data_IF_835085193249
#
_entry.id   IF_835085193249
#
_cell.length_a   1.000
_cell.length_b   1.000
_cell.length_c   1.000
_cell.angle_alpha   90.00
_cell.angle_beta   90.00
_cell.angle_gamma   90.00
#
_symmetry.space_group_name_H-M   'P 1'
#
loop_
_entity.id
_entity.type
_entity.pdbx_description
1 polymer ?
#
# COMPACT_ATOMS: atom_id res chain seq x y z
N UNK A 1 -29.36 -14.05 -4.91
CA UNK A 1 -28.27 -15.30 -4.80
C UNK A 1 -27.62 -15.35 -5.96
N UNK A 2 -25.91 -14.71 -5.53
CA UNK A 2 -25.34 -14.56 -6.35
C UNK A 2 -25.02 -16.12 -6.74
N UNK A 3 -24.76 -16.72 -8.08
CA UNK A 3 -24.63 -18.23 -8.68
C UNK A 3 -22.90 -18.07 -8.08
N UNK A 4 -22.36 -19.63 -7.50
CA UNK A 4 -20.97 -19.66 -7.39
C UNK A 4 -20.34 -19.84 -8.80
N UNK A 5 -21.13 -20.45 -9.40
CA UNK A 5 -20.60 -20.44 -11.04
C UNK A 5 -19.44 -18.84 -11.49
N UNK A 6 -20.59 -17.40 -10.72
CA UNK A 6 -19.82 -16.18 -11.18
C UNK A 6 -18.70 -15.81 -10.07
N UNK A 7 -18.99 -16.21 -8.99
CA UNK A 7 -17.43 -16.10 -8.39
C UNK A 7 -16.70 -16.94 -8.52
N UNK A 8 -16.39 -18.19 -9.08
CA UNK A 8 -15.65 -19.04 -9.92
C UNK A 8 -15.33 -18.14 -11.27
N UNK A 9 -15.59 -17.73 -11.85
CA UNK A 9 -15.84 -16.90 -13.21
C UNK A 9 -14.48 -15.60 -12.84
N UNK A 10 -15.10 -14.88 -11.64
CA UNK A 10 -14.39 -13.70 -10.86
C UNK A 10 -12.80 -13.78 -10.35
N UNK A 11 -12.71 -15.14 -9.87
CA UNK A 11 -11.80 -15.57 -9.60
C UNK A 11 -10.93 -16.13 -10.74
N UNK A 12 -11.05 -16.67 -11.82
CA UNK A 12 -10.63 -17.29 -13.05
C UNK A 12 -10.01 -16.17 -13.68
N UNK A 13 -10.97 -14.52 -13.84
CA UNK A 13 -10.49 -13.45 -14.55
C UNK A 13 -9.56 -12.81 -13.45
N UNK A 14 -9.52 -13.08 -12.46
CA UNK A 14 -8.63 -12.24 -11.63
C UNK A 14 -7.22 -12.81 -11.54
N UNK A 15 -7.31 -14.43 -11.33
CA UNK A 15 -6.01 -15.26 -11.93
C UNK A 15 -5.52 -14.64 -13.28
N UNK A 16 -6.58 -14.84 -14.26
CA UNK A 16 -6.03 -14.79 -15.79
C UNK A 16 -5.35 -13.32 -15.47
N UNK A 17 -5.87 -11.93 -15.16
CA UNK A 17 -5.06 -10.73 -15.24
C UNK A 17 -3.56 -11.18 -14.18
N UNK A 18 -3.87 -11.90 -13.05
CA UNK A 18 -2.58 -12.21 -12.47
C UNK A 18 -1.68 -12.86 -12.77
N UNK A 19 -2.30 -14.21 -14.08
CA UNK A 19 -1.06 -14.80 -14.72
C UNK A 19 -0.45 -13.86 -15.73
N UNK A 20 -0.46 -12.59 -16.26
CA UNK A 20 -0.27 -11.56 -16.83
C UNK A 20 1.56 -11.31 -16.51
N UNK A 21 2.13 -11.93 -16.01
CA UNK A 21 3.62 -12.48 -15.77
C UNK A 21 4.44 -11.63 -16.85
N UNK A 22 4.35 -10.61 -17.15
CA UNK A 22 4.84 -9.70 -18.51
C UNK A 22 6.13 -10.10 -17.69
N UNK A 23 7.29 -11.08 -18.21
CA UNK A 23 8.95 -10.89 -18.33
C UNK A 23 9.30 -9.87 -17.95
N UNK A 24 9.70 -8.88 -17.47
CA UNK A 24 10.41 -7.67 -17.46
C UNK A 24 12.24 -7.88 -18.10
N UNK A 25 12.03 -8.93 -18.95
CA UNK A 25 13.13 -8.94 -20.00
C UNK A 25 12.76 -7.83 -21.03
N UNK A 26 13.86 -6.58 -20.90
CA UNK A 26 13.51 -5.42 -21.49
C UNK A 26 13.37 -4.33 -20.91
N UNK A 27 12.75 -4.39 -19.11
CA UNK A 27 13.35 -3.38 -18.75
C UNK A 27 14.51 -2.96 -17.94
N UNK A 28 15.11 -1.84 -18.41
CA UNK A 28 16.59 -1.40 -17.88
C UNK A 28 16.30 -1.87 -16.37
N UNK A 29 16.87 -2.82 -15.46
CA UNK A 29 16.93 -3.15 -14.03
C UNK A 29 18.09 -1.93 -13.57
N UNK A 30 17.89 -1.06 -12.76
CA UNK A 30 18.79 -0.44 -12.16
C UNK A 30 19.14 -0.56 -10.83
N UNK A 31 18.72 -1.67 -10.59
CA UNK A 31 18.85 -1.97 -9.34
C UNK A 31 20.27 -2.91 -9.43
N UNK A 32 21.24 -2.82 -8.57
CA UNK A 32 22.13 -3.37 -7.60
C UNK A 32 21.57 -4.58 -6.69
N UNK A 33 22.33 -5.94 -6.15
CA UNK A 33 22.39 -6.60 -5.15
C UNK A 33 22.88 -6.14 -4.49
N UNK A 34 22.07 -6.23 -3.12
CA UNK A 34 22.96 -6.16 -1.90
C UNK A 34 23.36 -7.61 -1.40
N UNK A 35 24.21 -8.04 -1.25
CA UNK A 35 25.01 -9.42 0.05
C UNK A 35 25.24 -8.97 1.16
N UNK A 36 25.59 -9.84 2.17
CA UNK A 36 26.29 -10.29 3.37
C UNK A 36 25.56 -9.07 4.68
N UNK A 37 24.76 -8.91 4.31
CA UNK A 37 23.77 -7.54 5.83
C UNK A 37 23.21 -8.71 6.60
N UNK A 38 23.63 -9.60 7.11
CA UNK A 38 23.41 -10.58 8.44
C UNK A 38 23.41 -12.03 8.16
N UNK A 39 22.45 -12.20 9.28
CA UNK A 39 21.77 -13.63 9.44
C UNK A 39 20.77 -13.66 8.54
N UNK A 40 19.94 -12.76 7.84
CA UNK A 40 18.49 -12.62 7.10
C UNK A 40 17.46 -14.21 7.48
N UNK A 41 17.44 -13.75 8.81
CA UNK A 41 16.05 -14.69 9.21
C UNK A 41 14.72 -14.56 8.62
N UNK A 42 14.62 -14.38 7.82
CA UNK A 42 13.16 -13.26 7.34
C UNK A 42 13.36 -14.01 5.23
N UNK A 43 14.78 -15.10 5.43
CA UNK A 43 14.91 -15.08 4.00
C UNK A 43 14.88 -14.47 2.75
N UNK A 44 14.92 -13.22 2.89
CA UNK A 44 14.48 -12.03 2.06
C UNK A 44 15.68 -11.66 1.06
N UNK A 45 15.35 -11.34 -0.22
CA UNK A 45 16.76 -10.86 -1.22
C UNK A 45 16.66 -9.52 -0.78
N UNK A 46 17.98 -8.55 -1.17
CA UNK A 46 18.03 -7.54 -0.98
C UNK A 46 18.87 -6.68 -2.65
N UNK A 47 18.01 -5.74 -2.59
CA UNK A 47 18.35 -5.30 -4.31
C UNK A 47 18.55 -3.30 -4.03
N UNK A 48 19.55 -2.76 -4.27
CA UNK A 48 19.61 -1.19 -3.80
C UNK A 48 20.11 -0.35 -5.43
N UNK A 49 19.72 1.20 -4.85
CA UNK A 49 20.33 2.03 -5.86
C UNK A 49 20.72 3.35 -5.21
N UNK A 50 21.67 3.30 -6.18
CA UNK A 50 22.36 4.72 -5.64
C UNK A 50 22.85 5.88 -7.03
N UNK A 51 22.48 6.88 -6.96
CA UNK A 51 22.77 7.43 -7.72
C UNK A 51 24.09 7.79 -8.01
N UNK A 52 24.61 7.93 -9.33
CA UNK A 52 26.54 8.07 -9.21
C UNK A 52 26.93 9.70 -8.68
N UNK A 53 25.54 10.32 -8.69
CA UNK A 53 25.55 11.61 -7.69
C UNK A 53 25.32 11.97 -6.34
N UNK A 54 25.27 10.45 -5.74
CA UNK A 54 24.68 10.44 -4.06
C UNK A 54 25.69 11.18 -3.22
N UNK A 55 25.04 12.31 -2.83
CA UNK A 55 25.62 13.51 -1.57
C UNK A 55 26.17 12.48 -0.61
N UNK A 56 26.91 13.03 0.42
CA UNK A 56 27.91 12.33 1.73
C UNK A 56 26.48 12.20 2.76
N UNK A 57 26.25 11.51 3.20
CA UNK A 57 24.97 11.47 4.22
C UNK A 57 23.30 11.76 3.92
N UNK A 58 23.48 11.31 2.48
CA UNK A 58 21.95 10.91 1.93
C UNK A 58 21.12 10.36 2.72
N UNK A 59 20.01 11.01 2.27
CA UNK A 59 18.72 9.91 2.67
C UNK A 59 18.86 8.37 2.37
N UNK A 60 17.93 7.36 3.32
CA UNK A 60 17.68 6.09 2.72
C UNK A 60 16.45 5.67 2.43
N UNK A 61 15.62 5.38 1.86
CA UNK A 61 13.94 5.34 1.46
C UNK A 61 14.55 3.45 0.77
N UNK A 62 13.57 2.87 2.26
CA UNK A 62 13.41 1.32 1.91
C UNK A 62 12.32 0.97 1.09
N UNK A 63 11.77 0.42 0.07
CA UNK A 63 10.28 0.09 -0.75
C UNK A 63 10.11 -1.12 -0.86
N UNK A 64 8.85 -1.32 -0.15
CA UNK A 64 8.74 -3.02 -0.34
C UNK A 64 7.34 -3.32 -0.93
N UNK A 65 7.38 -4.02 -2.11
CA UNK A 65 6.66 -4.59 -3.25
C UNK A 65 5.27 -4.90 -2.72
N UNK A 66 4.52 -4.94 -3.52
CA UNK A 66 2.95 -5.72 -3.44
C UNK A 66 3.17 -7.05 -3.71
N UNK A 67 2.37 -7.96 -3.49
CA UNK A 67 2.53 -9.19 -3.79
C UNK A 67 2.47 -9.87 -5.13
N UNK A 68 3.15 -10.59 -5.61
CA UNK A 68 3.73 -10.98 -7.02
C UNK A 68 4.00 -10.02 -7.62
N UNK A 69 4.63 -9.15 -7.01
CA UNK A 69 5.67 -8.42 -7.54
C UNK A 69 7.43 -8.41 -7.64
N UNK A 70 8.12 -7.65 -7.82
CA UNK A 70 9.54 -7.79 -7.45
C UNK A 70 10.42 -6.08 -7.58
N UNK A 71 11.68 -6.16 -7.16
CA UNK A 71 12.22 -5.05 -6.82
C UNK A 71 11.65 -4.44 -7.72
N UNK A 72 12.84 -4.48 -9.01
CA UNK A 72 13.16 -3.87 -10.46
C UNK A 72 11.67 -3.45 -10.79
N UNK A 73 10.59 -4.74 -11.01
CA UNK A 73 9.24 -3.96 -11.75
C UNK A 73 8.61 -2.79 -10.74
N UNK A 74 8.57 -2.80 -9.83
CA UNK A 74 8.17 -1.94 -8.94
C UNK A 74 8.92 -0.83 -8.96
N UNK A 75 10.36 -0.76 -8.62
CA UNK A 75 11.00 0.67 -9.04
C UNK A 75 10.88 1.02 -10.63
N UNK A 76 10.32 0.04 -11.30
CA UNK A 76 10.62 1.06 -13.02
C UNK A 76 9.28 1.48 -12.89
N UNK A 77 7.90 0.67 -12.48
CA UNK A 77 6.21 0.91 -12.51
C UNK A 77 6.29 2.48 -11.14
N UNK A 78 6.95 2.45 -10.02
CA UNK A 78 6.51 3.50 -9.09
C UNK A 78 7.27 4.89 -9.31
N UNK A 79 8.71 4.87 -10.13
CA UNK A 79 9.58 5.51 -10.21
C UNK A 79 10.11 6.09 -9.28
N UNK A 80 10.54 5.28 -8.62
CA UNK A 80 11.47 5.51 -6.93
C UNK A 80 13.47 5.83 -7.16
N UNK A 81 13.55 5.34 -8.39
CA UNK A 81 14.86 5.37 -8.51
C UNK A 81 15.56 6.83 -9.02
N UNK A 82 14.04 6.93 -10.44
CA UNK A 82 13.73 8.46 -10.89
C UNK A 82 13.68 9.57 -9.71
N UNK A 83 13.27 9.28 -8.99
CA UNK A 83 13.02 10.27 -8.35
C UNK A 83 14.32 10.26 -7.19
N UNK A 84 14.78 9.66 -7.15
CA UNK A 84 16.27 9.37 -6.32
C UNK A 84 17.53 9.95 -6.91
N UNK A 85 17.48 10.21 -8.30
CA UNK A 85 18.52 10.81 -9.23
C UNK A 85 18.45 12.26 -8.86
N UNK A 86 16.49 12.43 -8.94
CA UNK A 86 16.52 14.22 -8.88
C UNK A 86 16.48 14.71 -7.60
N UNK A 87 16.62 14.21 -6.15
CA UNK A 87 16.45 14.20 -5.14
C UNK A 87 17.58 14.00 -4.29
N UNK A 88 18.37 13.06 -4.89
CA UNK A 88 19.46 12.76 -3.76
C UNK A 88 19.23 12.19 -2.74
N UNK A 89 18.83 11.01 -2.89
CA UNK A 89 18.82 9.62 -1.63
C UNK A 89 19.01 8.40 -1.99
N UNK A 90 19.03 7.56 -1.36
CA UNK A 90 19.69 5.58 -1.96
C UNK A 90 18.46 5.49 -1.73
N UNK A 91 17.96 3.80 -2.25
CA UNK A 91 16.95 3.29 -1.94
C UNK A 91 17.37 1.77 -1.85
N UNK A 92 16.75 1.14 -0.84
CA UNK A 92 16.83 -0.12 -0.62
C UNK A 92 15.29 -1.06 -0.93
N UNK A 93 15.46 -1.97 -1.14
CA UNK A 93 14.57 -3.03 -1.93
C UNK A 93 14.52 -4.40 -1.25
N UNK A 94 14.33 -4.54 0.13
CA UNK A 94 13.83 -5.88 0.50
C UNK A 94 13.07 -6.27 -0.20
N UNK A 95 13.11 -7.71 -0.90
CA UNK A 95 12.75 -8.60 -1.89
C UNK A 95 12.14 -10.17 -1.44
N UNK A 96 10.83 -10.27 -1.55
CA UNK A 96 10.31 -11.54 -0.82
C UNK A 96 10.75 -12.89 -1.80
N UNK A 97 11.03 -13.97 -1.38
CA UNK A 97 11.26 -15.12 -2.20
C UNK A 97 9.83 -16.05 -2.64
N UNK A 98 9.55 -16.37 -3.49
CA UNK A 98 8.22 -17.82 -3.96
C UNK A 98 8.38 -18.72 -2.54
N UNK A 99 9.86 -19.42 -2.32
CA UNK A 99 10.10 -20.38 -1.38
C UNK A 99 9.81 -20.00 -0.14
N UNK A 100 9.68 -18.52 0.15
CA UNK A 100 9.23 -18.06 1.34
C UNK A 100 7.98 -18.02 1.77
N UNK A 101 7.01 -17.12 0.06
CA UNK A 101 5.93 -16.97 -0.06
C UNK A 101 5.97 -16.98 -1.29
N UNK A 102 4.71 -18.04 -1.73
CA UNK A 102 4.39 -18.70 -2.73
C UNK A 102 3.32 -17.63 -4.04
N UNK A 103 3.49 -16.32 -3.26
CA UNK A 103 2.76 -15.16 -4.09
C UNK A 103 3.36 -14.04 -3.77
N UNK A 104 4.79 -13.96 -3.28
CA UNK A 104 5.87 -13.09 -3.09
C UNK A 104 4.71 -11.93 -1.87
N UNK A 105 4.17 -11.83 -1.41
CA UNK A 105 3.64 -11.38 -0.38
C UNK A 105 4.86 -11.59 0.80
N UNK A 106 5.10 -10.02 1.69
CA UNK A 106 5.28 -10.31 2.73
C UNK A 106 4.57 -10.56 3.74
N UNK A 107 4.98 -11.09 4.87
CA UNK A 107 4.25 -12.02 5.92
C UNK A 107 4.00 -11.33 7.03
N UNK A 108 3.02 -10.37 6.69
CA UNK A 108 3.01 -8.69 7.56
C UNK A 108 2.27 -9.42 8.75
N UNK A 109 1.81 -10.66 8.79
CA UNK A 109 0.01 -10.70 9.80
C UNK A 109 1.14 -12.15 10.31
N UNK A 110 2.03 -12.44 10.10
CA UNK A 110 2.84 -14.19 10.91
C UNK A 110 3.58 -13.49 11.97
N UNK A 111 3.62 -13.66 13.43
CA UNK A 111 4.06 -13.32 14.60
C UNK A 111 5.44 -13.39 14.47
N UNK A 112 6.12 -14.97 13.84
CA UNK A 112 7.28 -15.07 13.75
C UNK A 112 8.19 -13.92 12.90
N UNK A 113 7.47 -13.00 11.73
CA UNK A 113 8.12 -12.19 10.85
C UNK A 113 7.92 -10.64 10.99
N UNK A 114 6.66 -10.58 12.03
CA UNK A 114 6.70 -9.03 12.35
C UNK A 114 7.11 -8.84 14.02
N UNK A 115 7.72 -9.44 14.41
CA UNK A 115 8.29 -9.21 16.27
C UNK A 115 9.60 -8.74 15.75
N UNK A 116 10.46 -7.23 16.57
CA UNK A 116 11.20 -6.98 16.74
C UNK A 116 12.43 -7.99 16.94
N UNK A 117 13.73 -7.85 16.70
CA UNK A 117 14.55 -8.89 16.50
C UNK A 117 14.29 -10.49 15.85
N UNK A 118 13.12 -10.51 14.87
CA UNK A 118 12.98 -11.88 14.27
C UNK A 118 12.57 -11.30 12.76
N UNK A 119 11.94 -12.51 12.10
CA UNK A 119 11.32 -13.28 10.30
C UNK A 119 12.29 -11.79 9.80
N UNK A 120 11.10 -11.54 8.74
CA UNK A 120 11.40 -10.47 7.54
C UNK A 120 11.88 -8.97 8.71
N UNK A 121 11.25 -8.46 9.86
CA UNK A 121 11.42 -7.26 10.38
C UNK A 121 12.81 -7.48 10.89
N UNK A 122 13.49 -8.25 11.04
CA UNK A 122 14.88 -8.24 11.77
C UNK A 122 15.73 -8.29 10.46
N UNK A 123 15.10 -9.33 9.35
CA UNK A 123 16.04 -9.20 7.87
C UNK A 123 16.05 -7.91 7.45
N UNK A 124 15.17 -7.14 7.31
CA UNK A 124 14.92 -5.86 6.43
C UNK A 124 15.80 -4.81 7.42
N UNK A 125 15.93 -5.13 8.40
CA UNK A 125 16.49 -4.19 9.89
C UNK A 125 17.94 -4.15 9.70
N UNK A 126 18.17 -5.41 9.24
CA UNK A 126 20.29 -5.92 8.85
C UNK A 126 20.34 -4.89 7.19
N UNK A 127 19.26 -5.40 6.37
CA UNK A 127 19.60 -5.10 4.95
C UNK A 127 19.80 -3.03 5.41
N UNK A 128 18.75 -2.50 6.22
CA UNK A 128 19.41 -1.17 6.28
C UNK A 128 20.69 -0.45 7.28
N UNK A 129 21.20 -1.55 8.24
CA UNK A 129 22.16 -1.45 8.26
C UNK A 129 23.38 -1.36 7.75
N UNK A 130 23.51 -2.58 6.71
CA UNK A 130 24.87 -2.45 5.82
C UNK A 130 24.68 -1.51 4.53
N UNK A 131 23.31 -1.03 4.46
CA UNK A 131 23.29 -0.09 4.12
C UNK A 131 23.70 1.34 4.32
N UNK A 132 23.41 1.80 5.51
CA UNK A 132 23.84 2.84 6.52
C UNK A 132 25.14 2.85 6.55
N UNK A 133 25.86 1.63 7.10
CA UNK A 133 27.51 1.66 7.54
C UNK A 133 28.61 1.46 5.93
N UNK A 134 27.78 1.02 4.95
CA UNK A 134 28.63 0.60 4.15
C UNK A 134 28.85 2.32 3.05
N UNK A 135 27.65 2.86 2.59
CA UNK A 135 27.30 4.10 1.72
C UNK A 135 27.57 5.45 2.96
N UNK A 136 27.76 5.35 4.21
CA UNK A 136 27.48 6.89 5.04
C UNK A 136 26.61 7.13 4.88
N UNK A 137 25.28 6.73 4.90
CA UNK A 137 24.27 7.44 4.97
C UNK A 137 23.54 8.15 6.06
N UNK A 138 22.60 9.12 6.34
CA UNK A 138 22.19 9.58 7.37
C UNK A 138 21.32 8.60 8.31
N UNK A 139 21.48 8.22 9.56
CA UNK A 139 20.51 7.18 9.88
C UNK A 139 19.51 8.25 10.93
N UNK A 140 19.80 9.71 10.56
CA UNK A 140 18.43 10.38 10.83
C UNK A 140 17.25 10.35 9.93
N UNK A 141 17.40 10.41 8.68
CA UNK A 141 16.77 10.29 7.63
C UNK A 141 16.30 9.31 6.80
N UNK A 142 16.17 8.24 7.49
CA UNK A 142 15.76 6.94 7.13
C UNK A 142 14.02 6.88 6.96
N UNK A 143 13.85 6.27 5.86
CA UNK A 143 12.11 6.31 5.42
C UNK A 143 11.81 4.69 5.01
N UNK A 144 10.46 3.79 5.03
CA UNK A 144 9.88 3.18 4.53
C UNK A 144 8.73 3.26 4.10
N UNK A 145 8.40 2.57 2.52
CA UNK A 145 7.23 2.83 1.94
C UNK A 145 6.50 1.19 1.20
N UNK A 146 5.68 1.27 1.04
CA UNK A 146 5.13 -0.05 0.32
C UNK A 146 3.57 0.06 -0.12
N UNK A 147 3.43 -1.06 -0.86
CA UNK A 147 2.12 -1.28 -1.48
C UNK A 147 1.32 -2.55 -0.85
N UNK A 148 0.15 -2.51 -0.65
CA UNK A 148 -0.80 -3.84 -0.39
C UNK A 148 0.10 -4.49 1.22
N UNK A 149 0.45 -5.31 0.88
CA UNK A 149 1.61 -6.48 1.75
C UNK A 149 2.68 -5.68 2.31
N UNK A 150 3.34 -4.85 1.32
CA UNK A 150 4.56 -4.14 1.38
C UNK A 150 4.43 -2.73 2.35
N UNK A 151 2.78 -2.17 1.85
CA UNK A 151 2.96 -1.20 2.55
C UNK A 151 2.41 -1.78 4.49
N UNK A 152 1.61 -2.90 4.20
CA UNK A 152 1.68 -3.65 5.69
C UNK A 152 3.00 -3.96 6.58
N UNK A 153 3.77 -4.12 5.57
CA UNK A 153 5.04 -4.54 6.54
C UNK A 153 5.65 -3.15 6.70
N UNK A 154 5.30 -2.58 5.79
CA UNK A 154 6.16 -1.24 6.61
C UNK A 154 5.44 -0.20 7.81
N UNK A 155 4.32 -0.68 7.97
CA UNK A 155 3.78 -0.45 9.06
C UNK A 155 4.34 -1.50 10.57
N UNK A 156 4.19 -2.78 10.10
CA UNK A 156 5.18 -3.49 11.10
C UNK A 156 7.04 -2.97 11.17
N UNK A 157 7.11 -2.23 10.29
CA UNK A 157 8.82 -1.81 9.99
C UNK A 157 8.82 -0.70 11.27
N UNK A 158 7.92 0.55 10.80
CA UNK A 158 7.56 1.41 11.83
C UNK A 158 7.06 1.39 13.22
N UNK A 159 6.60 0.48 13.17
CA UNK A 159 6.26 -0.41 14.89
C UNK A 159 7.36 -0.85 15.67
N UNK A 160 8.02 -1.72 14.83
CA UNK A 160 8.76 -2.10 15.72
C UNK A 160 10.52 -1.80 15.89
N UNK A 161 10.78 -1.12 14.94
CA UNK A 161 11.82 0.21 14.50
C UNK A 161 11.81 1.11 14.84
N UNK A 162 10.61 2.02 15.63
CA UNK A 162 10.11 3.24 15.16
C UNK A 162 11.80 4.15 15.26
N UNK A 163 12.68 4.01 16.07
CA UNK A 163 13.77 4.83 16.35
C UNK A 163 15.22 4.75 15.39
N UNK A 164 14.83 3.92 14.13
CA UNK A 164 15.42 3.66 13.09
C UNK A 164 14.35 5.08 11.31
N UNK A 165 13.21 4.87 11.61
CA UNK A 165 12.84 5.79 10.66
C UNK A 165 12.37 7.13 11.14
N UNK A 166 12.76 7.99 10.39
CA UNK A 166 11.80 9.73 10.22
C UNK A 166 10.59 9.91 9.87
N UNK A 167 10.17 8.40 9.03
CA UNK A 167 8.81 8.58 8.13
C UNK A 167 8.61 7.69 7.81
N UNK A 168 7.16 7.07 7.21
CA UNK A 168 7.12 6.10 6.44
C UNK A 168 5.52 6.58 5.58
N UNK A 169 5.42 5.44 4.44
CA UNK A 169 4.34 5.50 3.61
C UNK A 169 3.71 4.35 3.72
N UNK A 170 2.47 4.28 3.52
CA UNK A 170 1.42 3.35 3.78
C UNK A 170 0.58 3.04 2.33
N UNK A 171 0.89 2.31 1.05
CA UNK A 171 -0.12 2.72 0.09
C UNK A 171 -0.88 1.30 0.09
N UNK A 172 -2.10 1.16 0.26
CA UNK A 172 -3.62 0.56 0.41
C UNK A 172 -2.90 -1.03 1.32
N UNK A 173 -2.40 -0.22 2.82
CA UNK A 173 -2.05 -1.44 3.35
C UNK A 173 -2.89 -1.72 4.51
N UNK A 174 -2.18 -2.42 5.72
CA UNK A 174 -2.87 -2.78 6.68
C UNK A 174 -2.19 -2.43 7.93
N UNK A 175 -3.31 -1.75 9.12
CA UNK A 175 -2.95 -1.58 10.63
C UNK A 175 -1.88 -2.56 11.17
N UNK A 176 -0.19 -2.68 11.70
CA UNK A 176 0.44 -3.05 12.27
C UNK A 176 -0.27 -4.21 13.65
N UNK A 177 -0.50 -5.60 13.49
CA UNK A 177 -0.97 -6.39 14.53
C UNK A 177 -2.42 -6.50 14.33
N UNK A 178 -2.91 -6.01 13.47
CA UNK A 178 -4.10 -5.88 13.21
C UNK A 178 -4.58 -7.85 13.21
N UNK A 179 -3.92 -8.70 12.47
CA UNK A 179 -4.40 -10.21 12.49
C UNK A 179 -2.86 -11.15 12.70
N UNK A 180 -3.21 -12.01 13.05
CA UNK A 180 -2.01 -13.54 13.28
C UNK A 180 -2.58 -14.47 12.75
N UNK A 181 -3.39 -14.63 11.53
CA UNK A 181 -3.95 -16.21 10.87
C UNK A 181 -3.99 -15.41 9.58
N UNK A 182 -4.06 -16.45 8.26
CA UNK A 182 -4.71 -16.13 7.29
C UNK A 182 -5.93 -15.57 7.02
N UNK A 183 -6.90 -16.44 8.01
CA UNK A 183 -8.57 -16.25 8.02
C UNK A 183 -8.31 -14.73 8.49
N UNK A 184 -7.89 -14.31 9.63
CA UNK A 184 -7.76 -13.06 10.00
C UNK A 184 -7.36 -12.27 9.12
N UNK A 185 -5.95 -12.24 8.33
CA UNK A 185 -5.89 -11.32 7.27
C UNK A 185 -6.93 -10.84 5.75
N UNK A 186 -7.78 -11.99 5.38
CA UNK A 186 -8.70 -11.75 4.83
C UNK A 186 -9.82 -11.08 4.99
N UNK A 187 -10.22 -11.14 6.30
CA UNK A 187 -11.33 -10.38 7.05
C UNK A 187 -11.03 -9.25 6.74
N UNK A 188 -9.02 -8.44 7.64
CA UNK A 188 -8.81 -7.14 7.53
C UNK A 188 -8.67 -6.66 6.56
N UNK A 189 -8.34 -7.75 5.21
CA UNK A 189 -8.50 -7.09 4.17
C UNK A 189 -9.51 -6.22 3.14
N UNK A 190 -10.56 -7.12 4.26
CA UNK A 190 -12.18 -6.89 3.75
C UNK A 190 -12.47 -5.78 4.25
N UNK A 191 -11.97 -5.26 5.47
CA UNK A 191 -12.35 -3.67 6.11
C UNK A 191 -13.39 -4.87 7.44
N UNK A 192 -13.50 -6.30 7.54
CA UNK A 192 -14.24 -6.74 8.75
C UNK A 192 -13.28 -7.02 10.03
N UNK A 193 -14.13 -6.94 11.21
CA UNK A 193 -13.79 -7.23 12.78
C UNK A 193 -12.47 -6.62 12.64
N UNK A 194 -11.68 -6.94 14.06
CA UNK A 194 -10.07 -6.34 14.03
C UNK A 194 -10.21 -5.26 15.69
N UNK A 195 -9.17 -5.03 16.14
CA UNK A 195 -9.03 -5.00 17.21
C UNK A 195 -9.60 -3.40 17.00
N UNK A 196 -9.73 -2.53 18.30
CA UNK A 196 -10.75 -1.36 18.15
C UNK A 196 -9.33 -0.52 18.25
N UNK A 197 -10.06 0.92 17.99
CA UNK A 197 -8.78 2.02 17.70
C UNK A 197 -7.66 1.94 19.03
N UNK A 198 -8.21 2.41 20.37
CA UNK A 198 -7.38 2.03 21.37
C UNK A 198 -6.22 0.77 21.54
N UNK A 199 -6.94 -0.62 21.24
CA UNK A 199 -6.33 -1.76 20.85
C UNK A 199 -5.56 -1.66 19.48
N UNK A 200 -5.26 -1.14 18.77
CA UNK A 200 -4.31 -0.71 17.44
C UNK A 200 -3.68 0.01 17.93
N UNK A 201 -3.43 1.37 18.68
CA UNK A 201 -2.51 2.19 19.13
C UNK A 201 -1.53 1.10 20.73
N UNK A 202 -2.50 0.26 21.11
CA UNK A 202 -1.78 -0.15 22.18
C UNK A 202 -0.66 -1.52 21.46
N UNK A 203 -1.32 -1.81 20.42
CA UNK A 203 -0.58 -2.75 19.88
C UNK A 203 0.98 -2.03 19.50
N UNK A 204 1.16 -1.12 18.66
CA UNK A 204 2.41 0.01 18.09
C UNK A 204 3.33 -0.09 19.71
N UNK A 205 2.62 0.30 20.68
CA UNK A 205 3.14 0.53 21.81
C UNK A 205 4.05 -0.30 22.92
N UNK A 206 3.69 -1.18 22.77
CA UNK A 206 4.28 -2.75 23.07
C UNK A 206 5.28 -3.30 21.88
N UNK A 207 5.12 -2.85 20.51
CA UNK A 207 6.10 -3.48 19.59
C UNK A 207 7.35 -3.49 20.03
N UNK A 208 7.94 -1.91 21.02
CA UNK A 208 8.87 -1.62 21.20
C UNK A 208 9.22 -1.49 22.87
N UNK A 209 10.32 -1.13 23.15
CA UNK A 209 10.37 -0.09 24.69
C UNK A 209 10.79 1.31 23.94
N UNK A 210 10.04 1.83 22.59
CA UNK A 210 10.74 3.35 22.11
C UNK A 210 9.52 4.01 22.55
N UNK A 211 9.57 4.90 23.21
CA UNK A 211 8.77 6.23 23.67
C UNK A 211 8.56 7.44 22.99
N UNK A 212 9.13 7.73 22.05
CA UNK A 212 9.20 8.58 21.14
C UNK A 212 10.23 9.46 21.21
N UNK A 213 10.80 10.31 19.56
CA UNK A 213 9.65 10.58 19.03
C UNK A 213 9.15 9.93 18.23
N UNK A 214 7.95 9.53 17.64
CA UNK A 214 7.48 8.42 16.48
C UNK A 214 7.48 9.29 15.15
N UNK A 215 7.87 8.23 13.87
CA UNK A 215 7.77 8.61 12.56
C UNK A 215 6.54 8.93 12.34
N UNK A 216 6.90 10.43 11.42
CA UNK A 216 5.51 10.50 10.35
C UNK A 216 5.10 9.60 9.72
N UNK A 217 3.87 9.76 9.12
CA UNK A 217 3.27 8.57 8.42
C UNK A 217 2.06 9.47 7.49
N UNK A 218 2.35 8.78 5.90
CA UNK A 218 1.99 9.14 4.80
C UNK A 218 0.90 7.85 4.50
N UNK A 219 -0.55 7.81 4.44
CA UNK A 219 -1.16 6.79 4.18
C UNK A 219 -2.38 7.23 2.49
N UNK A 220 -2.05 6.51 1.93
CA UNK A 220 -2.27 6.60 0.63
C UNK A 220 -3.18 5.01 0.40
N UNK A 221 -4.61 5.32 -0.05
CA UNK A 221 -5.95 4.86 -0.71
C UNK A 221 -6.86 5.35 -1.42
N UNK A 222 -7.04 3.79 -2.59
CA UNK A 222 -8.32 4.02 -3.37
C UNK A 222 -9.85 4.36 -2.66
N UNK A 223 -10.68 4.54 -3.19
CA UNK A 223 -11.62 4.62 -2.50
C UNK A 223 -12.62 3.13 -3.10
N UNK A 224 -12.07 3.31 -4.31
CA UNK A 224 -12.61 2.17 -4.90
C UNK A 224 -11.86 0.42 -4.52
N UNK A 225 -10.97 0.40 -3.47
CA UNK A 225 -10.34 -0.38 -3.47
C UNK A 225 -11.42 -1.60 -2.76
N UNK A 226 -11.26 -3.01 -3.86
CA UNK A 226 -11.69 -3.92 -3.47
C UNK A 226 -10.94 -4.86 -2.84
N UNK A 227 -9.86 -4.85 -2.76
CA UNK A 227 -8.86 -6.40 -2.22
C UNK A 227 -8.28 -5.44 -1.05
N UNK A 228 -8.48 -4.19 -0.65
CA UNK A 228 -8.05 -3.56 0.59
C UNK A 228 -8.80 -2.34 0.95
N UNK A 229 -9.94 -3.15 1.89
CA UNK A 229 -10.87 -2.08 1.77
C UNK A 229 -10.38 -0.27 2.54
N UNK A 230 -10.87 0.49 2.00
CA UNK A 230 -10.53 1.70 2.39
C UNK A 230 -10.68 2.44 4.14
N UNK A 231 -11.97 1.31 4.60
CA UNK A 231 -11.34 1.69 5.72
C UNK A 231 -10.44 1.11 6.51
N UNK A 232 -9.41 0.45 6.22
CA UNK A 232 -7.86 0.42 6.72
C UNK A 232 -6.96 1.47 6.66
N UNK A 233 -7.79 2.73 5.72
CA UNK A 233 -6.54 3.53 6.08
C UNK A 233 -7.30 4.47 6.79
N UNK A 234 -8.43 4.25 7.90
CA UNK A 234 -8.59 4.89 8.66
C UNK A 234 -8.09 4.62 9.74
N UNK A 235 -8.62 2.88 10.27
CA UNK A 235 -7.94 2.28 10.79
C UNK A 235 -6.26 2.45 11.22
N UNK A 236 -5.03 2.50 10.13
CA UNK A 236 -4.05 3.14 10.10
C UNK A 236 -3.55 4.23 10.96
N UNK A 237 -4.34 5.32 10.14
CA UNK A 237 -4.68 6.75 10.81
C UNK A 237 -4.85 7.00 11.95
N UNK A 238 -6.04 5.56 12.87
CA UNK A 238 -6.28 6.09 14.27
C UNK A 238 -4.96 4.83 14.85
N UNK A 239 -4.53 4.11 14.73
CA UNK A 239 -3.19 3.50 15.01
C UNK A 239 -2.18 4.50 15.29
N UNK A 240 -1.87 5.61 14.24
CA UNK A 240 -0.74 6.23 14.44
C UNK A 240 -1.34 7.32 15.48
N UNK A 241 -2.64 8.59 15.11
CA UNK A 241 -3.09 9.39 16.17
C UNK A 241 -2.55 9.19 17.58
N UNK A 242 -3.15 7.82 17.84
CA UNK A 242 -3.32 7.44 19.38
C UNK A 242 -1.26 7.65 19.86
N UNK A 243 -0.52 6.83 19.10
CA UNK A 243 0.66 7.18 19.57
C UNK A 243 1.68 8.42 19.26
N UNK A 244 1.03 9.59 18.49
CA UNK A 244 1.27 10.87 18.76
C UNK A 244 0.60 11.52 19.51
N UNK A 245 0.30 10.87 20.53
CA UNK A 245 -0.89 12.17 21.22
C UNK A 245 -1.56 12.84 20.85
N UNK A 246 -2.18 12.57 19.77
CA UNK A 246 -3.15 13.19 19.33
C UNK A 246 -4.81 12.40 19.45
N UNK A 247 -5.67 12.98 19.58
CA UNK A 247 -7.19 12.37 19.93
C UNK A 247 -7.39 11.26 18.96
N UNK A 248 -8.10 9.80 19.37
CA UNK A 248 -8.53 9.33 18.49
C UNK A 248 -9.28 9.88 17.45
N UNK A 249 -10.13 10.91 18.10
CA UNK A 249 -11.39 11.07 17.28
C UNK A 249 -10.92 12.30 16.65
N UNK A 250 -9.62 12.88 16.93
CA UNK A 250 -9.28 14.53 16.54
C UNK A 250 -9.50 14.53 14.91
N UNK A 251 -10.68 15.21 14.59
CA UNK A 251 -10.45 15.81 13.50
C UNK A 251 -9.22 16.22 13.02
N UNK A 252 -8.99 15.69 11.31
CA UNK A 252 -7.62 16.85 10.96
C UNK A 252 -7.27 18.30 11.22
N UNK A 253 -6.05 18.72 11.30
CA UNK A 253 -5.78 20.14 11.52
C UNK A 253 -6.14 20.60 9.86
N UNK A 254 -6.11 19.76 8.89
CA UNK A 254 -6.38 20.44 7.32
C UNK A 254 -6.86 19.19 6.84
N UNK A 255 -7.53 20.09 5.68
CA UNK A 255 -8.57 18.93 5.00
C UNK A 255 -8.42 19.57 3.34
N UNK A 256 -8.64 19.36 2.59
CA UNK A 256 -8.13 19.52 0.94
C UNK A 256 -9.08 18.17 0.54
N UNK A 257 -9.69 18.93 -0.98
CA UNK A 257 -10.34 17.98 -1.80
C UNK A 257 -10.16 18.92 -3.04
N UNK A 258 -9.49 18.51 -4.07
CA UNK A 258 -8.92 18.68 -4.78
C UNK A 258 -8.99 17.92 -6.27
N UNK A 259 -9.30 17.70 -7.43
CA UNK A 259 -9.00 16.74 -8.71
C UNK A 259 -9.06 15.47 -8.17
N UNK A 260 -9.82 14.96 -7.30
CA UNK A 260 -10.35 13.49 -6.90
C UNK A 260 -9.58 12.93 -5.58
N UNK A 261 -8.81 13.64 -4.90
CA UNK A 261 -7.97 13.74 -3.61
C UNK A 261 -8.54 14.37 -2.76
N UNK A 262 -8.78 13.66 -1.47
CA UNK A 262 -9.15 14.07 -0.43
C UNK A 262 -7.77 13.73 0.55
N UNK A 263 -7.24 14.90 0.95
CA UNK A 263 -5.98 15.22 1.60
C UNK A 263 -6.06 15.23 2.79
N UNK A 264 -6.15 14.65 4.14
CA UNK A 264 -6.46 14.86 5.34
C UNK A 264 -4.94 14.88 6.55
N UNK A 265 -4.75 15.82 7.10
CA UNK A 265 -3.89 15.97 8.06
C UNK A 265 -3.59 16.38 9.10
N UNK A 266 -2.94 15.52 10.11
CA UNK A 266 -2.80 16.20 11.96
C UNK A 266 -1.57 16.21 12.20
N UNK A 267 -1.41 17.57 12.72
CA UNK A 267 -0.43 18.06 12.88
C UNK A 267 -0.32 18.04 14.94
N UNK A 268 0.71 17.92 15.22
CA UNK A 268 1.36 18.18 16.45
C UNK A 268 0.86 19.58 16.83
N UNK A 269 0.89 19.65 18.74
CA UNK A 269 1.08 21.21 19.00
C UNK A 269 1.98 22.36 18.46
N UNK A 270 3.04 21.96 18.03
CA UNK A 270 4.08 22.80 17.25
C UNK A 270 3.46 23.10 15.68
N UNK A 271 2.42 22.61 14.97
CA UNK A 271 2.14 22.81 14.24
C UNK A 271 2.72 21.80 12.58
N UNK A 272 3.35 20.79 13.47
CA UNK A 272 4.22 19.89 12.23
C UNK A 272 3.82 18.75 12.31
N UNK A 273 3.21 18.35 10.94
CA UNK A 273 2.66 17.55 10.30
C UNK A 273 3.09 16.12 10.55
N UNK A 274 2.31 15.61 11.16
CA UNK A 274 2.68 13.70 11.87
C UNK A 274 1.68 12.64 10.95
N UNK A 275 0.61 13.06 10.48
CA UNK A 275 -0.11 11.98 10.25
C UNK A 275 -0.90 12.74 8.99
N UNK A 276 -0.63 12.06 7.54
CA UNK A 276 -1.57 12.54 6.39
C UNK A 276 -2.62 11.17 5.97
N UNK A 277 -3.75 11.53 5.17
CA UNK A 277 -4.23 10.17 4.97
C UNK A 277 -5.18 11.03 3.46
N UNK A 278 -4.28 10.12 2.34
CA UNK A 278 -4.92 10.49 1.45
C UNK A 278 -5.46 9.67 0.11
N UNK A 279 -7.17 10.14 -0.16
CA UNK A 279 -7.70 9.31 -0.14
C UNK A 279 -8.45 9.65 -1.73
N UNK A 280 -8.26 8.68 -2.96
CA UNK A 280 -8.12 8.70 -4.54
C UNK A 280 -9.58 8.60 -4.55
N UNK A 281 -10.44 9.42 -4.92
CA UNK A 281 -11.88 8.98 -5.78
C UNK A 281 -11.52 7.67 -7.03
N UNK A 282 -12.74 7.10 -6.18
CA UNK A 282 -12.84 6.02 -7.80
C UNK A 282 -11.44 4.81 -8.07
N UNK A 283 -10.40 5.11 -7.19
CA UNK A 283 -9.25 4.44 -7.59
C UNK A 283 -9.42 2.98 -6.88
N UNK A 284 -9.07 2.13 -7.67
CA UNK A 284 -8.89 0.87 -6.79
C UNK A 284 -7.36 0.62 -6.30
N UNK A 285 -6.86 -0.49 -6.37
CA UNK A 285 -6.07 -1.38 -5.57
C UNK A 285 -5.25 -1.49 -6.39
N UNK A 286 -4.00 -0.66 -5.48
CA UNK A 286 -2.38 -0.47 -6.53
C UNK A 286 -2.25 1.17 -5.78
N UNK A 287 -0.44 1.09 -6.25
CA UNK A 287 0.61 2.76 -6.44
C UNK A 287 -0.30 3.30 -7.38
N UNK A 288 -0.62 5.00 -6.99
CA UNK A 288 -1.14 6.19 -8.01
C UNK A 288 0.21 6.74 -8.33
N UNK A 289 -0.04 6.56 -9.61
CA UNK A 289 0.80 7.39 -10.71
C UNK A 289 0.25 8.98 -10.76
N UNK A 290 1.17 9.79 -11.11
CA UNK A 290 0.76 10.98 -11.59
C UNK A 290 1.89 11.32 -12.79
N UNK A 291 1.17 12.08 -14.24
CA UNK A 291 1.83 12.64 -15.39
C UNK A 291 2.85 13.18 -14.74
N UNK A 292 3.57 13.03 -14.18
CA UNK A 292 5.10 13.82 -13.70
C UNK A 292 6.55 13.21 -13.86
N UNK A 293 6.48 12.30 -14.78
CA UNK A 293 7.45 11.74 -15.83
C UNK A 293 8.14 10.27 -14.75
N UNK A 294 7.42 10.33 -13.56
CA UNK A 294 7.64 9.23 -12.69
C UNK A 294 7.39 7.95 -12.91
N UNK A 295 7.90 7.23 -13.11
CA UNK A 295 7.96 5.65 -13.39
C UNK A 295 6.68 5.35 -14.50
N UNK A 296 5.93 4.11 -14.33
CA UNK A 296 4.91 3.38 -16.20
C UNK A 296 4.10 3.29 -15.17
N UNK A 297 2.86 3.26 -15.79
CA UNK A 297 1.42 2.20 -15.58
C UNK A 297 1.86 0.84 -16.17
N UNK A 298 1.23 0.46 -14.73
CA UNK A 298 1.37 -1.52 -15.02
C UNK A 298 0.20 -2.29 -14.47
N UNK A 299 0.43 -3.72 -13.72
CA UNK A 299 -0.20 -4.14 -12.91
C UNK A 299 -0.15 -3.22 -11.38
N UNK A 300 -1.16 -2.97 -10.76
CA UNK A 300 -1.54 -2.48 -9.58
C UNK A 300 -0.45 -1.10 -9.66
N UNK A 301 -0.19 -0.41 -10.65
CA UNK A 301 0.40 0.67 -10.63
C UNK A 301 -0.75 1.76 -12.15
N UNK A 302 -1.08 2.44 -10.73
CA UNK A 302 -2.72 3.18 -11.67
C UNK A 302 -2.36 4.71 -11.85
N UNK A 303 -2.64 5.27 -12.91
CA UNK A 303 -2.39 6.47 -13.54
C UNK A 303 -3.62 6.88 -13.58
N UNK A 304 -4.02 8.06 -12.04
CA UNK A 304 -4.99 8.78 -11.67
C UNK A 304 -4.50 10.36 -11.69
N UNK A 305 -3.29 10.71 -12.19
CA UNK A 305 -3.07 11.89 -12.57
C UNK A 305 -2.42 12.51 -10.72
N UNK A 306 -1.90 11.53 -9.95
CA UNK A 306 -1.61 11.55 -8.37
C UNK A 306 -0.46 10.86 -8.70
N UNK A 307 1.10 11.74 -8.37
CA UNK A 307 2.21 10.43 -7.99
C UNK A 307 2.21 10.57 -5.90
N UNK A 308 1.55 9.38 -6.17
CA UNK A 308 2.11 8.84 -4.29
C UNK A 308 3.96 9.08 -4.30
N UNK A 309 4.22 8.49 -5.05
CA UNK A 309 5.89 8.61 -4.93
C UNK A 309 6.68 9.99 -4.78
N UNK A 310 6.39 10.55 -5.88
CA UNK A 310 6.57 12.57 -5.10
C UNK A 310 5.63 12.55 -3.76
N UNK A 311 4.58 12.42 -3.75
CA UNK A 311 3.57 13.08 -2.56
C UNK A 311 4.10 12.71 -1.04
N UNK A 312 4.56 11.01 -0.97
CA UNK A 312 4.93 10.75 -0.03
C UNK A 312 6.52 11.02 0.50
N UNK A 313 7.28 11.51 -0.74
CA UNK A 313 8.76 12.04 -0.33
C UNK A 313 9.05 13.83 -0.14
N UNK A 314 8.06 14.36 -0.68
CA UNK A 314 7.67 15.85 -0.18
C UNK A 314 6.90 15.75 1.26
N UNK A 315 6.03 14.85 1.44
CA UNK A 315 5.71 14.84 3.11
C UNK A 315 6.83 14.31 4.07
N UNK A 316 7.27 14.04 3.72
CA UNK A 316 9.24 13.13 4.54
C UNK A 316 10.07 14.76 4.47
N UNK A 317 9.78 15.22 2.99
CA UNK A 317 10.88 16.79 3.19
C UNK A 317 12.00 16.22 2.26
N UNK A 318 11.98 15.26 2.09
CA UNK A 318 13.40 14.81 0.64
C UNK A 318 13.06 15.00 -0.50
N UNK A 319 11.87 15.71 -0.84
CA UNK A 319 12.01 15.71 -2.52
C UNK A 319 11.42 17.39 -2.44
N UNK A 320 11.58 18.37 -3.56
CA UNK A 320 11.08 19.21 -3.59
C UNK A 320 9.66 19.65 -3.47
N UNK A 321 8.90 20.97 -2.96
CA UNK A 321 7.39 21.18 -3.18
C UNK A 321 7.61 21.71 -4.74
N UNK A 322 6.68 21.37 -5.67
CA UNK A 322 6.26 22.62 -6.75
C UNK A 322 5.96 23.90 -6.62
N UNK A 323 7.15 24.69 -6.82
CA UNK A 323 6.60 26.07 -6.83
C UNK A 323 5.73 26.62 -7.74
N UNK A 324 4.88 25.63 -8.35
CA UNK A 324 4.16 25.83 -9.67
C UNK A 324 2.87 26.48 -9.02
N UNK A 325 2.60 27.18 -8.23
CA UNK A 325 0.99 28.10 -8.02
C UNK A 325 1.22 29.25 -8.19
N UNK A 326 1.64 29.98 -8.66
CA UNK A 326 1.94 31.42 -9.04
C UNK A 326 2.26 31.13 -10.41
N UNK A 327 1.46 31.27 -11.91
CA UNK A 327 1.16 31.43 -12.78
C UNK A 327 0.45 30.64 -13.86
N UNK A 328 -0.92 30.39 -13.93
CA UNK A 328 -1.72 30.12 -14.88
C UNK A 328 -2.07 31.14 -15.34
N UNK A 329 -1.67 32.47 -16.38
CA UNK A 329 -1.52 33.35 -17.26
C UNK A 329 -3.16 32.53 -17.91
N UNK A 330 -4.19 33.27 -17.72
CA UNK A 330 -5.61 32.96 -18.81
C UNK A 330 -5.16 32.90 -20.08
N UNK A 331 -5.27 32.17 -21.40
CA UNK A 331 -5.33 32.41 -22.53
C UNK A 331 -6.66 32.62 -22.52
N UNK A 332 -7.11 33.46 -23.67
CA UNK A 332 -8.59 34.21 -24.10
C UNK A 332 -8.85 32.34 -24.44
N UNK A 333 -10.08 31.89 -23.70
CA UNK A 333 -10.74 30.83 -25.43
C UNK A 333 -11.24 32.16 -26.32
N UNK A 334 -10.61 31.11 -27.10
CA UNK A 334 -11.98 31.85 -28.60
C UNK A 334 -13.09 31.18 -28.78
N UNK A 335 -14.49 31.94 -29.34
CA UNK A 335 -15.72 30.83 -29.54
C UNK A 335 -15.53 30.30 -30.84
N UNK A 336 -15.72 28.98 -30.81
CA UNK A 336 -16.39 28.38 -31.52
C UNK A 336 -17.85 27.64 -31.56
N UNK A 337 -18.85 28.19 -32.27
CA UNK A 337 -19.75 28.33 -32.71
C UNK A 337 -20.28 26.86 -33.56
N UNK A 338 -21.02 26.09 -33.40
CA UNK A 338 -21.78 25.40 -33.69
C UNK A 338 -22.84 24.69 -33.08
N UNK A 339 -23.69 24.80 -33.52
CA UNK A 339 -25.27 24.55 -32.44
C UNK A 339 -25.17 23.01 -33.18
N UNK A 340 -25.72 21.74 -32.81
CA UNK A 340 -26.47 20.50 -32.66
C UNK A 340 -27.61 20.70 -32.77
N UNK A 341 -28.83 19.43 -33.38
CA UNK A 341 -30.10 19.89 -32.60
C UNK A 341 -30.57 19.25 -31.93
N UNK A 342 -31.77 19.48 -31.28
CA UNK A 342 -32.22 19.09 -29.97
C UNK A 342 -33.30 17.32 -30.82
N UNK A 343 -32.78 16.33 -30.03
CA UNK A 343 -33.26 15.13 -30.24
C UNK A 343 -34.79 15.33 -29.29
N UNK A 344 -36.21 14.99 -29.44
CA UNK A 344 -37.41 14.58 -28.89
C UNK A 344 -37.11 12.85 -28.02
N UNK A 345 -38.21 13.12 -26.82
CA UNK A 345 -38.50 12.08 -26.05
C UNK A 345 -38.97 10.76 -26.39
N UNK A 346 -38.39 9.58 -26.05
CA UNK A 346 -39.25 8.44 -26.37
C UNK A 346 -39.58 7.90 -25.04
N UNK A 347 -40.81 7.18 -25.15
CA UNK A 347 -42.03 7.32 -24.10
C UNK A 347 -41.46 5.58 -23.40
N UNK A 348 -41.93 6.00 -22.26
CA UNK A 348 -41.54 4.22 -20.77
C UNK A 348 -42.52 3.83 -21.10
N UNK A 349 -42.28 2.44 -20.91
CA UNK A 349 -42.96 0.84 -20.62
C UNK A 349 -42.81 0.55 -19.53
N UNK A 350 -44.17 0.20 -19.23
CA UNK A 350 -44.83 -0.13 -17.93
C UNK A 350 -44.04 -1.17 -17.53
N UNK A 351 -44.04 -1.99 -16.30
CA UNK A 351 -43.96 -3.28 -15.38
C UNK A 351 -44.76 -4.00 -15.41
N UNK A 352 -44.92 -4.70 -16.03
CA UNK A 352 -46.10 -6.02 -15.85
C UNK A 352 -45.88 -6.85 -14.66
N UNK A 353 -46.54 -7.34 -13.69
CA UNK A 353 -46.58 -7.67 -12.30
C UNK A 353 -46.68 -9.34 -12.72
N UNK A 354 -45.95 -10.21 -12.36
CA UNK A 354 -45.82 -11.30 -12.27
C UNK A 354 -46.07 -11.93 -10.46
N UNK A 355 -46.71 -12.53 -10.14
CA UNK A 355 -46.89 -13.45 -9.32
C UNK A 355 -46.27 -14.35 -8.46
N UNK A 356 -45.54 -14.45 -7.29
CA UNK A 356 -44.47 -15.37 -6.60
C UNK A 356 -45.58 -16.59 -6.62
N UNK A 357 -44.94 -17.97 -6.59
CA UNK A 357 -45.24 -19.07 -6.25
C UNK A 357 -44.29 -19.77 -5.36
N UNK A 358 -44.46 -19.78 -3.92
CA UNK A 358 -43.13 -20.75 -3.28
C UNK A 358 -43.47 -22.32 -3.45
N UNK A 359 -42.29 -22.67 -3.23
CA UNK A 359 -41.67 -24.05 -3.02
C UNK A 359 -41.32 -24.19 -2.04
N UNK A 360 -41.96 -25.46 -1.09
CA UNK A 360 -41.60 -25.98 0.30
C UNK A 360 -40.42 -26.17 0.54
N UNK A 361 -40.01 -26.35 1.86
CA UNK A 361 -38.80 -26.91 2.43
C UNK A 361 -39.04 -28.39 2.47
N UNK A 362 -38.00 -29.24 2.44
CA UNK A 362 -37.34 -30.58 2.87
C UNK A 362 -36.16 -30.96 2.39
N UNK A 363 -35.50 -30.94 3.52
CA UNK A 363 -34.37 -32.14 3.78
C UNK A 363 -33.09 -31.61 3.07
N UNK A 364 -32.03 -30.95 3.51
CA UNK A 364 -30.58 -31.24 2.09
C UNK A 364 -29.41 -30.52 2.99
N UNK A 365 -29.62 -30.85 4.85
CA UNK A 365 -28.36 -30.09 5.44
C UNK A 365 -27.24 -31.69 5.75
N UNK A 366 -26.27 -31.69 4.93
CA UNK A 366 -25.40 -32.31 5.43
C UNK A 366 -24.29 -32.78 4.13
N UNK A 367 -24.36 -32.04 3.27
CA UNK A 367 -23.23 -32.10 2.50
C UNK A 367 -22.56 -31.06 1.51
N UNK A 368 -23.12 -30.00 1.87
CA UNK A 368 -22.61 -29.10 1.76
C UNK A 368 -21.46 -27.87 2.50
N UNK A 369 -21.93 -28.39 3.81
CA UNK A 369 -20.24 -28.16 4.13
C UNK A 369 -19.14 -28.17 4.60
N UNK A 370 -18.91 -29.85 3.97
CA UNK A 370 -17.65 -30.28 3.71
C UNK A 370 -17.08 -30.07 1.90
N UNK A 371 -18.28 -30.05 0.76
CA UNK A 371 -17.69 -29.39 0.01
C UNK A 371 -17.05 -28.29 -0.12
N UNK A 372 -17.61 -27.28 0.63
CA UNK A 372 -17.13 -25.83 1.06
C UNK A 372 -15.62 -25.72 1.12
N UNK A 373 -15.60 -26.32 2.64
CA UNK A 373 -14.34 -26.48 3.41
C UNK A 373 -13.20 -27.16 2.31
N UNK A 374 -13.41 -27.88 1.81
CA UNK A 374 -12.55 -28.76 0.87
C UNK A 374 -12.44 -27.82 -0.56
N UNK A 375 -12.91 -26.68 -0.84
CA UNK A 375 -12.47 -25.87 -1.69
C UNK A 375 -12.09 -24.50 -1.07
N UNK A 376 -12.25 -24.23 0.00
CA UNK A 376 -11.38 -23.14 0.29
C UNK A 376 -10.05 -23.53 0.86
N UNK A 377 -10.08 -24.68 1.66
CA UNK A 377 -8.38 -25.47 1.99
C UNK A 377 -7.91 -26.06 -0.12
N UNK A 378 -8.61 -26.19 -0.81
CA UNK A 378 -7.84 -26.06 -2.10
C UNK A 378 -7.33 -25.05 -2.52
N UNK A 379 -8.33 -23.74 -2.34
CA UNK A 379 -7.60 -22.40 -2.48
C UNK A 379 -7.09 -21.72 -2.08
N UNK A 380 -6.57 -22.21 -0.29
CA UNK A 380 -5.78 -22.19 -0.04
C UNK A 380 -4.45 -22.67 0.04
N UNK A 381 -4.29 -23.87 -0.63
CA UNK A 381 -3.25 -24.81 -1.02
C UNK A 381 -2.32 -24.05 -1.83
N UNK A 382 -3.43 -24.04 -2.86
CA UNK A 382 -3.25 -22.98 -4.38
C UNK A 382 -2.94 -21.47 -4.26
N UNK A 383 -2.60 -21.24 -3.09
CA UNK A 383 -2.51 -19.63 -3.27
C UNK A 383 -1.19 -20.12 -2.19
N UNK A 384 -0.64 -20.80 -1.62
CA UNK A 384 0.28 -20.92 -0.91
C UNK A 384 0.17 -20.60 0.53
N UNK A 385 -1.22 -20.33 0.77
CA UNK A 385 -1.40 -20.28 2.40
C UNK A 385 -1.58 -21.36 3.69
N UNK A 386 -1.76 -22.20 3.25
CA UNK A 386 -1.80 -23.63 4.02
C UNK A 386 -0.96 -24.59 3.38
N UNK A 387 -0.05 -25.52 4.32
CA UNK A 387 0.32 -26.46 4.03
C UNK A 387 0.14 -27.89 3.75
#
# INVERSE_FOLDING_TARGET
>A
MRKISDTIARLAAMRAQQNTYIPTHGLSDRLSTLTDFGSNPGALRARCYLSDTLPEGAPLVVVLHGCTQDAAGYDFHAGWSQLADEAGFALLYPEQQRANNANLCFNWFLPGDIARARGEALSIRQMIESMVATHGLDRKRIYVTGLSAGGAMAAVMLATYPEVFAGGGIIAGLPFGSAATVPEAFDRMRGHGGPCKQALQQLVQRASTHTGPWPKVSIWQGSADHTVAASNAEAIAAQWRGVHGLGLDQAPTHSTSERGLTRQVWCDMSGVPKIEVNMIAGMGHGTPLGGDGLGAPGPYMLDVGISSTRGIARFWGIAKTDDKGASAQSRPASPIGKRLPSLAPTPSLELAKTRTAEPSRAGLEGSHAQGLKKVIEDALRAAGLMR
#
